data_IF_143690322812
#
_entry.id   IF_143690322812
#
_cell.length_a   1.000
_cell.length_b   1.000
_cell.length_c   1.000
_cell.angle_alpha   90.00
_cell.angle_beta   90.00
_cell.angle_gamma   90.00
#
_symmetry.space_group_name_H-M   'P 1'
#
loop_
_entity.id
_entity.type
_entity.pdbx_description
1 polymer ?
#
# COMPACT_ATOMS: atom_id res chain seq x y z
N UNK A 1 -21.27 19.50 -3.14
CA UNK A 1 -20.23 18.64 -4.39
C UNK A 1 -21.28 17.44 -4.51
N UNK A 2 -21.47 16.96 -5.58
CA UNK A 2 -21.88 15.68 -5.52
C UNK A 2 -20.65 14.42 -5.23
N UNK A 3 -20.69 14.33 -4.34
CA UNK A 3 -19.63 12.58 -4.30
C UNK A 3 -19.58 11.68 -5.27
N UNK A 4 -18.82 11.85 -6.20
CA UNK A 4 -19.13 10.30 -7.17
C UNK A 4 -19.92 9.68 -7.12
N UNK A 5 -21.34 9.38 -8.16
CA UNK A 5 -22.10 8.49 -8.14
C UNK A 5 -21.46 6.99 -9.34
N UNK A 6 -21.41 5.79 -8.83
CA UNK A 6 -21.05 4.88 -9.34
C UNK A 6 -21.97 4.26 -10.58
N UNK A 7 -21.30 4.13 -11.38
CA UNK A 7 -21.83 3.73 -13.15
C UNK A 7 -22.40 2.23 -13.25
N UNK A 8 -21.76 1.47 -12.16
CA UNK A 8 -21.84 -0.27 -12.19
C UNK A 8 -21.63 -0.58 -10.43
N UNK A 9 -22.25 -0.95 -9.97
CA UNK A 9 -22.28 -1.64 -8.75
C UNK A 9 -20.62 -1.89 -7.80
N UNK A 10 -19.79 -1.94 -8.18
CA UNK A 10 -18.50 -2.14 -8.19
C UNK A 10 -16.97 -1.15 -8.48
N UNK A 11 -17.74 0.03 -9.05
CA UNK A 11 -16.77 0.88 -9.93
C UNK A 11 -15.95 1.83 -8.31
N UNK A 12 -14.85 1.41 -8.87
CA UNK A 12 -14.38 2.11 -7.50
C UNK A 12 -13.81 3.45 -7.74
N UNK A 13 -13.33 3.56 -8.95
CA UNK A 13 -13.09 4.83 -9.56
C UNK A 13 -13.99 5.68 -10.19
N UNK A 14 -13.64 6.91 -10.47
CA UNK A 14 -14.63 7.83 -11.65
C UNK A 14 -14.44 7.25 -13.06
N UNK A 15 -12.76 7.20 -13.18
CA UNK A 15 -12.42 7.11 -14.58
C UNK A 15 -11.68 5.79 -14.85
N UNK A 16 -11.62 5.25 -15.78
CA UNK A 16 -10.32 3.82 -16.15
C UNK A 16 -9.03 4.71 -16.11
N UNK A 17 -8.62 5.88 -16.07
CA UNK A 17 -7.54 6.79 -16.15
C UNK A 17 -6.95 6.81 -14.78
N UNK A 18 -7.73 7.19 -13.83
CA UNK A 18 -8.15 7.17 -12.62
C UNK A 18 -7.40 5.81 -12.09
N UNK A 19 -8.39 4.89 -11.97
CA UNK A 19 -7.85 3.19 -11.66
C UNK A 19 -6.49 2.87 -12.59
N UNK A 20 -6.38 2.96 -13.88
CA UNK A 20 -5.22 3.23 -14.26
C UNK A 20 -3.55 3.60 -13.15
N UNK A 21 -4.09 5.11 -13.10
CA UNK A 21 -3.02 5.81 -12.41
C UNK A 21 -2.87 5.00 -10.84
N UNK A 22 -3.93 4.95 -10.08
CA UNK A 22 -4.21 4.05 -8.73
C UNK A 22 -2.92 2.74 -8.72
N UNK A 23 -3.21 1.75 -9.60
CA UNK A 23 -2.86 0.50 -10.11
C UNK A 23 -1.19 0.87 -10.10
N UNK A 24 -0.89 1.56 -11.14
CA UNK A 24 0.47 1.96 -11.51
C UNK A 24 1.34 2.37 -10.16
N UNK A 25 0.93 3.41 -9.39
CA UNK A 25 1.52 3.79 -8.38
C UNK A 25 1.48 2.24 -7.10
N UNK A 26 0.64 1.33 -7.00
CA UNK A 26 0.32 0.85 -5.99
C UNK A 26 1.36 -0.18 -6.58
N UNK A 27 1.66 -0.86 -7.93
CA UNK A 27 2.57 -1.57 -8.40
C UNK A 27 3.86 -1.17 -8.13
N UNK A 28 4.18 0.35 -8.28
CA UNK A 28 5.93 0.28 -8.51
C UNK A 28 6.19 0.46 -6.77
N UNK A 29 5.36 0.68 -6.02
CA UNK A 29 5.57 1.46 -4.65
C UNK A 29 5.62 -0.23 -4.19
N UNK A 30 4.30 -0.94 -4.32
CA UNK A 30 4.96 -2.75 -4.33
C UNK A 30 6.04 -3.53 -4.11
N UNK A 31 6.40 -3.37 -5.42
CA UNK A 31 7.82 -3.88 -5.82
C UNK A 31 8.89 -3.35 -4.92
N UNK A 32 8.99 -2.30 -3.97
CA UNK A 32 9.38 -1.90 -3.37
C UNK A 32 9.47 -2.53 -1.62
N UNK A 33 8.06 -1.97 -1.42
CA UNK A 33 7.28 -2.15 0.47
C UNK A 33 7.09 -4.04 0.45
N UNK A 34 7.18 -4.28 -0.47
CA UNK A 34 7.22 -6.06 -0.32
C UNK A 34 7.75 -7.06 0.28
N UNK A 35 9.36 -6.49 -0.68
CA UNK A 35 10.58 -7.52 0.11
C UNK A 35 11.71 -6.64 1.25
N UNK A 36 11.26 -5.48 1.78
CA UNK A 36 11.12 -4.88 3.07
C UNK A 36 10.24 -5.53 3.89
N UNK A 37 8.83 -5.48 3.53
CA UNK A 37 8.11 -6.33 5.17
C UNK A 37 8.35 -7.47 4.73
N UNK A 38 8.02 -8.26 4.00
CA UNK A 38 8.74 -9.39 4.22
C UNK A 38 10.22 -9.69 5.11
N UNK A 39 11.08 -8.93 4.85
CA UNK A 39 12.72 -8.64 5.68
C UNK A 39 12.68 -8.78 7.16
N UNK A 40 11.90 -7.71 7.30
CA UNK A 40 11.26 -7.45 8.26
C UNK A 40 10.23 -8.19 9.33
N UNK A 41 9.52 -8.76 8.47
CA UNK A 41 8.69 -9.86 9.39
C UNK A 41 8.89 -10.93 9.66
N UNK A 42 9.71 -11.19 8.63
CA UNK A 42 10.85 -12.50 9.23
C UNK A 42 12.00 -12.63 9.81
N UNK A 43 12.40 -11.19 10.19
CA UNK A 43 13.69 -11.16 10.98
C UNK A 43 12.83 -10.25 12.62
N UNK A 44 11.92 -10.35 12.78
CA UNK A 44 11.18 -9.65 13.77
C UNK A 44 11.84 -8.32 14.17
N UNK A 45 11.94 -7.63 13.04
CA UNK A 45 12.52 -6.20 12.69
C UNK A 45 13.97 -6.11 13.48
N UNK A 46 14.07 -7.14 12.78
CA UNK A 46 16.29 -7.70 13.12
C UNK A 46 16.29 -7.83 14.53
N UNK A 47 15.40 -8.22 15.02
CA UNK A 47 15.78 -9.49 16.62
C UNK A 47 15.81 -11.18 16.34
N UNK A 48 15.51 -11.49 15.49
CA UNK A 48 15.67 -12.97 14.69
C UNK A 48 16.95 -13.01 13.67
N UNK A 49 17.09 -14.42 13.78
CA UNK A 49 18.13 -14.66 12.37
C UNK A 49 19.54 -14.25 12.91
N UNK A 50 20.80 -14.90 11.71
CA UNK A 50 21.96 -14.83 12.00
C UNK A 50 22.66 -12.98 12.00
N UNK A 51 23.46 -12.65 12.35
CA UNK A 51 24.06 -11.28 12.39
C UNK A 51 23.76 -10.65 11.51
N UNK A 52 24.11 -10.94 10.52
CA UNK A 52 23.38 -10.15 8.94
C UNK A 52 22.42 -10.38 8.83
N UNK A 53 21.11 -11.30 8.86
CA UNK A 53 19.93 -11.00 8.93
C UNK A 53 18.83 -9.96 9.66
N UNK A 54 19.63 -10.15 11.19
CA UNK A 54 19.54 -8.61 11.74
C UNK A 54 19.61 -7.40 11.57
N UNK A 55 20.85 -7.41 10.82
CA UNK A 55 21.16 -6.06 10.01
C UNK A 55 20.24 -5.43 8.94
N UNK A 56 19.26 -6.34 8.21
CA UNK A 56 19.16 -6.18 6.70
C UNK A 56 17.71 -5.89 7.58
N UNK A 57 17.30 -7.01 8.58
CA UNK A 57 16.00 -6.76 9.03
C UNK A 57 15.87 -5.39 9.86
N UNK A 58 16.64 -4.66 10.34
CA UNK A 58 16.91 -3.42 11.05
C UNK A 58 16.72 -2.65 9.94
N UNK A 59 17.36 -2.54 8.85
CA UNK A 59 17.17 -1.56 8.10
C UNK A 59 16.29 -1.21 7.26
N UNK A 60 15.42 -3.05 6.65
CA UNK A 60 14.56 -3.03 6.24
C UNK A 60 13.17 -2.50 6.84
N UNK A 61 13.09 -2.72 7.55
CA UNK A 61 11.97 -2.07 8.75
C UNK A 61 12.25 -0.69 9.04
N UNK A 62 13.01 -0.08 8.98
CA UNK A 62 13.35 1.47 9.11
C UNK A 62 12.78 2.03 7.74
N UNK A 63 13.56 1.82 6.50
CA UNK A 63 13.24 1.89 5.24
C UNK A 63 11.78 2.18 5.09
N UNK A 64 10.74 0.89 5.57
CA UNK A 64 9.64 0.37 4.61
C UNK A 64 8.87 1.40 5.79
N UNK A 65 8.94 1.71 6.99
CA UNK A 65 8.35 2.63 7.88
C UNK A 65 8.71 4.22 7.16
N UNK A 66 9.76 4.49 6.79
CA UNK A 66 10.38 5.83 6.31
C UNK A 66 9.34 6.30 5.23
N UNK A 67 9.03 4.93 4.08
CA UNK A 67 8.15 5.27 2.50
C UNK A 67 7.08 5.49 3.04
N UNK A 68 6.57 4.30 3.64
CA UNK A 68 5.29 4.05 4.02
C UNK A 68 4.72 6.11 3.91
N UNK A 69 5.39 6.56 5.33
CA UNK A 69 5.33 8.06 5.83
C UNK A 69 5.60 9.26 4.81
N UNK A 70 6.08 8.92 3.72
CA UNK A 70 6.38 9.75 2.71
C UNK A 70 5.27 9.60 1.79
N UNK A 71 5.04 8.43 1.28
CA UNK A 71 4.30 8.08 0.27
C UNK A 71 2.81 8.74 0.71
N UNK A 72 2.17 8.47 2.03
CA UNK A 72 0.92 8.53 2.78
C UNK A 72 1.06 10.57 2.60
N UNK A 73 2.45 10.91 2.97
CA UNK A 73 2.20 12.85 2.62
C UNK A 73 1.84 12.86 1.49
N UNK A 74 2.64 12.22 0.60
CA UNK A 74 2.64 12.39 -1.06
C UNK A 74 1.04 12.55 -1.31
N UNK A 75 0.82 11.42 -0.91
CA UNK A 75 -1.05 10.87 -1.47
C UNK A 75 -1.91 12.27 -1.27
N UNK A 76 -1.65 12.32 0.05
CA UNK A 76 -2.41 13.69 0.92
C UNK A 76 -1.98 14.74 0.31
N UNK A 77 -0.72 15.11 -0.10
CA UNK A 77 -0.28 16.59 -0.51
C UNK A 77 -1.05 16.47 -2.49
N UNK A 78 -1.25 15.44 -2.18
CA UNK A 78 -1.83 15.71 -3.85
C UNK A 78 -3.37 15.53 -3.79
N UNK A 79 -4.19 15.52 -2.86
CA UNK A 79 -5.40 15.23 -2.78
C UNK A 79 -6.17 13.93 -3.40
N UNK A 80 -5.40 12.97 -3.39
CA UNK A 80 -5.33 11.45 -3.87
C UNK A 80 -5.89 10.39 -2.68
N UNK A 81 -6.73 9.27 -3.51
CA UNK A 81 -7.55 8.22 -2.50
C UNK A 81 -6.47 8.01 -1.42
N UNK A 82 -6.73 7.82 -0.33
CA UNK A 82 -5.89 7.34 1.04
C UNK A 82 -6.05 5.76 0.69
N UNK A 83 -4.96 5.33 1.07
CA UNK A 83 -4.61 3.45 1.16
C UNK A 83 -5.59 2.94 1.91
N UNK A 84 -6.14 2.97 3.06
CA UNK A 84 -6.97 3.06 3.90
C UNK A 84 -8.48 2.93 3.48
N UNK A 85 -8.62 3.50 2.48
CA UNK A 85 -10.09 4.10 1.97
C UNK A 85 -10.13 3.15 0.72
N UNK A 86 -9.11 2.93 0.17
CA UNK A 86 -9.11 2.37 -0.97
C UNK A 86 -9.29 0.44 -0.82
N UNK A 87 -8.82 0.51 0.43
CA UNK A 87 -9.09 -1.31 1.41
C UNK A 87 -10.26 -1.17 1.78
N UNK A 88 -11.03 -0.50 2.66
CA UNK A 88 -12.46 -0.42 2.79
C UNK A 88 -13.19 -0.05 1.45
N UNK A 89 -12.84 0.52 0.68
CA UNK A 89 -14.01 0.39 -0.28
C UNK A 89 -13.81 -1.32 -0.95
N UNK A 90 -12.67 -1.83 -1.78
CA UNK A 90 -12.33 -3.44 -1.58
C UNK A 90 -13.07 -4.53 -1.03
N UNK A 91 -13.11 -4.15 0.41
CA UNK A 91 -13.81 -4.80 0.74
C UNK A 91 -15.69 -4.82 1.23
N UNK A 92 -16.25 -3.59 1.14
CA UNK A 92 -17.24 -3.33 0.93
C UNK A 92 -17.85 -3.77 -0.39
N UNK A 93 -17.29 -3.68 -1.66
CA UNK A 93 -17.34 -4.44 -3.00
C UNK A 93 -17.17 -6.46 -2.76
N UNK A 94 -17.01 -6.80 -2.02
CA UNK A 94 -17.00 -8.56 -1.65
C UNK A 94 -15.48 -9.08 -2.26
N UNK A 95 -14.17 -7.87 -2.02
CA UNK A 95 -12.75 -8.46 -2.29
C UNK A 95 -12.61 -9.06 -0.83
N UNK A 96 -12.46 -10.37 -1.48
CA UNK A 96 -11.57 -11.39 0.23
C UNK A 96 -9.89 -11.55 -1.00
N UNK A 97 -8.98 -10.83 0.15
CA UNK A 97 -8.03 -11.71 -0.40
C UNK A 97 -7.63 -13.68 -0.33
N UNK A 98 -8.41 -13.64 0.98
CA UNK A 98 -8.40 -15.31 0.97
C UNK A 98 -8.75 -16.21 0.64
N UNK A 99 -9.63 -16.11 -0.45
CA UNK A 99 -10.44 -17.12 -1.48
C UNK A 99 -10.48 -16.70 -2.96
#
# INVERSE_FOLDING_TARGET
MKLFEPKVANQMFCAPTHNAAWNNRATARGRVLTPLAFVARITRNGTRGSDEARKAGREASNQQNTLIQRWRDEDRAAGRMEWGEYMARRYRLGFDPLT
#
